data_IF_333463788495
#
_entry.id   IF_333463788495
#
_cell.length_a   1.000
_cell.length_b   1.000
_cell.length_c   1.000
_cell.angle_alpha   90.00
_cell.angle_beta   90.00
_cell.angle_gamma   90.00
#
_symmetry.space_group_name_H-M   'P 1'
#
loop_
_entity.id
_entity.type
_entity.pdbx_description
1 polymer ?
#
# COMPACT_ATOMS: atom_id res chain seq x y z
N UNK A 1 -17.74 -17.80 -10.72
CA UNK A 1 -16.40 -17.77 -10.58
C UNK A 1 -16.36 -16.57 -9.76
N UNK A 2 -15.79 -15.90 -9.02
CA UNK A 2 -15.19 -15.07 -8.29
C UNK A 2 -14.39 -13.98 -9.05
N UNK A 3 -14.55 -13.55 -9.92
CA UNK A 3 -13.32 -12.40 -10.71
C UNK A 3 -12.50 -11.82 -9.79
N UNK A 4 -11.34 -12.07 -9.46
CA UNK A 4 -10.36 -11.17 -8.46
C UNK A 4 -9.66 -10.50 -9.13
N UNK A 5 -10.46 -9.18 -8.95
CA UNK A 5 -9.76 -8.13 -9.87
C UNK A 5 -7.81 -7.94 -9.71
N UNK A 6 -7.31 -7.85 -10.37
CA UNK A 6 -5.88 -7.89 -10.62
C UNK A 6 -5.37 -6.66 -9.88
N UNK A 7 -5.65 -5.62 -9.64
CA UNK A 7 -5.30 -4.91 -8.59
C UNK A 7 -5.60 -4.70 -6.82
N UNK A 8 -6.60 -6.09 -6.85
CA UNK A 8 -7.07 -6.23 -5.21
C UNK A 8 -5.50 -6.79 -4.33
N UNK A 9 -5.51 -6.25 -3.03
CA UNK A 9 -5.08 -6.07 -2.14
C UNK A 9 -5.10 -8.25 -1.99
N UNK A 10 -4.05 -8.58 -1.58
CA UNK A 10 -4.19 -9.72 -1.36
C UNK A 10 -4.18 -10.50 -0.29
N UNK A 11 -3.54 -9.44 0.93
CA UNK A 11 -3.18 -9.76 2.15
C UNK A 11 -4.31 -9.57 2.77
N UNK A 12 -4.62 -10.58 3.88
CA UNK A 12 -5.68 -10.05 5.29
C UNK A 12 -5.57 -8.92 5.71
N UNK A 13 -6.88 -8.33 6.44
CA UNK A 13 -6.65 -7.01 7.36
C UNK A 13 -7.20 -7.58 8.65
N UNK A 14 -6.77 -6.82 9.95
CA UNK A 14 -5.81 -5.64 9.84
C UNK A 14 -4.31 -6.41 9.55
N UNK A 15 -3.45 -5.60 9.44
CA UNK A 15 -2.00 -5.97 8.89
C UNK A 15 -1.53 -6.42 10.35
N UNK A 16 -0.60 -7.27 10.90
CA UNK A 16 0.61 -7.63 11.54
C UNK A 16 1.31 -6.58 11.67
N UNK A 17 1.72 -5.98 13.03
CA UNK A 17 2.35 -5.49 13.33
C UNK A 17 3.86 -5.72 12.80
N UNK A 18 4.59 -6.66 12.33
CA UNK A 18 5.94 -7.60 11.94
C UNK A 18 5.63 -7.60 10.45
N UNK A 19 4.28 -7.33 9.78
CA UNK A 19 3.73 -7.36 8.42
C UNK A 19 5.16 -7.28 7.42
N UNK A 20 5.23 -7.85 7.05
CA UNK A 20 6.83 -8.10 5.89
C UNK A 20 6.51 -8.86 4.57
N UNK A 21 5.30 -9.43 4.11
CA UNK A 21 4.95 -10.39 3.06
C UNK A 21 4.90 -9.82 1.79
N UNK A 22 4.37 -8.34 2.07
CA UNK A 22 4.33 -7.45 0.75
C UNK A 22 5.28 -6.36 0.80
N UNK A 23 6.40 -6.71 -0.66
CA UNK A 23 7.60 -5.57 -0.48
C UNK A 23 7.55 -4.70 -0.80
N UNK A 24 6.23 -4.12 -1.45
CA UNK A 24 5.99 -2.67 -1.56
C UNK A 24 5.34 -2.03 -0.04
N UNK A 25 4.86 -2.85 0.78
CA UNK A 25 4.57 -2.95 1.89
C UNK A 25 5.01 -1.13 2.88
N UNK A 26 4.57 0.02 2.76
CA UNK A 26 4.60 1.21 3.43
C UNK A 26 3.94 0.85 4.72
N UNK A 27 4.36 1.02 5.82
CA UNK A 27 3.34 1.35 7.16
C UNK A 27 2.63 2.66 7.20
N UNK A 28 1.42 2.70 7.29
CA UNK A 28 1.20 3.88 7.99
C UNK A 28 0.10 3.52 9.01
N UNK A 29 -0.65 4.41 10.01
CA UNK A 29 -1.68 4.10 10.43
C UNK A 29 -2.83 4.66 10.15
N UNK A 30 -4.11 4.51 10.24
CA UNK A 30 -5.27 4.33 9.99
C UNK A 30 -6.18 4.85 11.28
N UNK A 31 -6.44 6.04 11.64
CA UNK A 31 -7.64 6.32 12.53
C UNK A 31 -8.85 6.01 12.19
N UNK A 32 -9.77 5.29 13.15
CA UNK A 32 -11.04 5.22 12.35
C UNK A 32 -11.46 5.93 13.71
N UNK A 33 -12.85 6.75 13.07
CA UNK A 33 -13.61 7.64 13.34
C UNK A 33 -14.95 6.73 13.20
N UNK A 34 -16.24 7.26 14.44
CA UNK A 34 -17.27 7.06 13.69
C UNK A 34 -17.82 8.10 13.11
N UNK A 35 -19.46 8.43 13.07
CA UNK A 35 -20.02 9.29 12.41
C UNK A 35 -20.46 10.42 12.87
N UNK A 36 -20.13 10.93 14.34
CA UNK A 36 -19.49 11.95 15.01
C UNK A 36 -18.59 12.62 15.44
N UNK A 37 -17.70 11.73 14.74
CA UNK A 37 -15.86 12.12 15.16
C UNK A 37 -15.42 11.48 15.92
N UNK A 38 -15.96 10.23 17.00
CA UNK A 38 -15.60 10.20 18.19
C UNK A 38 -14.45 9.20 17.39
N UNK A 39 -13.25 8.92 17.98
CA UNK A 39 -12.14 7.78 17.81
C UNK A 39 -12.55 6.68 17.83
N UNK A 40 -12.61 5.54 17.51
CA UNK A 40 -12.92 4.47 17.26
C UNK A 40 -11.25 3.19 17.78
N UNK A 41 -10.35 4.08 17.18
CA UNK A 41 -8.53 3.28 17.74
C UNK A 41 -7.87 3.90 16.18
N UNK A 42 -6.99 3.19 15.94
CA UNK A 42 -5.86 3.02 15.17
C UNK A 42 -5.55 2.12 14.74
N UNK A 43 -5.53 1.60 13.22
CA UNK A 43 -5.23 0.63 13.22
C UNK A 43 -3.95 0.34 12.01
N UNK A 44 -2.44 -0.21 12.06
CA UNK A 44 -1.64 -0.40 10.88
C UNK A 44 -1.89 -1.13 9.36
N UNK A 45 -1.95 -0.14 8.47
CA UNK A 45 -2.73 -0.02 7.37
C UNK A 45 -1.21 -0.03 6.18
N UNK A 46 -0.98 -0.01 4.95
CA UNK A 46 -0.10 0.21 4.23
C UNK A 46 -0.83 1.26 3.54
N UNK A 47 0.64 2.76 2.72
CA UNK A 47 0.29 3.63 2.50
C UNK A 47 -0.43 3.58 0.54
N UNK A 48 -0.31 2.53 0.26
CA UNK A 48 -0.76 2.21 -1.11
C UNK A 48 -2.44 1.30 -0.88
N UNK A 49 -3.00 1.18 0.13
CA UNK A 49 -4.45 0.63 0.08
C UNK A 49 -5.59 1.91 0.24
N UNK A 50 -5.82 1.35 -0.72
CA UNK A 50 -7.11 2.38 -1.24
C UNK A 50 -7.96 1.06 -1.71
N UNK A 51 -9.72 1.86 -1.99
CA UNK A 51 -11.00 1.01 -1.85
C UNK A 51 -11.17 1.87 -3.56
N UNK A 52 -11.03 0.21 -3.72
CA UNK A 52 -11.71 -0.15 -5.25
C UNK A 52 -12.94 -0.42 -5.27
N UNK A 53 -14.04 0.06 -6.49
CA UNK A 53 -15.31 -0.05 -6.93
C UNK A 53 -15.29 -1.02 -7.57
N UNK A 54 -16.26 -2.34 -7.67
CA UNK A 54 -17.06 -2.81 -8.68
C UNK A 54 -17.70 -2.67 -9.84
N UNK A 55 -17.31 -2.18 -10.53
CA UNK A 55 -18.00 -1.60 -11.53
C UNK A 55 -19.50 -2.27 -11.79
N UNK A 56 -19.09 -3.69 -12.43
CA UNK A 56 -20.22 -4.40 -12.37
C UNK A 56 -20.95 -4.66 -11.03
N UNK A 57 -20.63 -4.31 -9.95
CA UNK A 57 -21.59 -4.61 -8.63
C UNK A 57 -21.42 -3.43 -8.17
N UNK A 58 -22.18 -2.88 -8.49
CA UNK A 58 -22.00 -1.36 -7.41
C UNK A 58 -22.33 -1.26 -6.00
N UNK A 59 -21.88 -0.22 -5.67
CA UNK A 59 -21.79 -0.90 -3.94
C UNK A 59 -20.64 -1.82 -3.52
N UNK A 60 -20.11 -2.87 -3.88
CA UNK A 60 -19.15 -3.26 -3.99
C UNK A 60 -18.24 -2.77 -3.71
N UNK A 61 -17.38 -2.94 -2.76
CA UNK A 61 -16.07 -2.25 -2.71
C UNK A 61 -15.01 -3.45 -2.63
N UNK A 62 -13.72 -3.09 -2.56
CA UNK A 62 -12.48 -4.06 -2.33
C UNK A 62 -11.01 -3.43 -2.15
N UNK A 63 -10.28 -3.57 -0.96
CA UNK A 63 -9.01 -3.40 -0.83
C UNK A 63 -8.35 -3.83 -1.86
N UNK A 64 -8.27 -2.23 -2.88
CA UNK A 64 -7.36 -2.44 -4.14
C UNK A 64 -5.89 -1.54 -3.65
N UNK A 65 -4.68 -2.14 -4.49
CA UNK A 65 -3.40 -1.73 -4.68
C UNK A 65 -3.29 -0.51 -5.48
N UNK A 66 -2.97 0.95 -4.68
CA UNK A 66 -2.65 1.91 -5.96
C UNK A 66 -1.71 1.69 -6.57
N UNK A 67 -0.72 0.58 -6.43
CA UNK A 67 0.53 0.31 -7.42
C UNK A 67 -0.40 -0.37 -8.43
N UNK A 68 -1.28 -0.79 -8.55
CA UNK A 68 -2.01 -2.10 -9.71
C UNK A 68 -1.77 -3.26 -9.41
N UNK A 69 -1.54 -4.42 -10.39
CA UNK A 69 -1.80 -5.71 -10.20
C UNK A 69 -0.50 -6.14 -9.97
N UNK A 70 0.05 -7.50 -9.66
CA UNK A 70 1.28 -7.81 -9.13
C UNK A 70 2.10 -7.62 -10.37
N UNK A 71 2.13 -7.57 -11.45
CA UNK A 71 3.09 -6.98 -12.34
C UNK A 71 3.69 -6.08 -12.43
N UNK A 72 2.38 -4.71 -12.24
CA UNK A 72 2.66 -3.41 -12.08
C UNK A 72 3.67 -3.04 -10.42
N UNK A 73 2.92 -3.89 -9.42
CA UNK A 73 3.99 -4.03 -8.24
C UNK A 73 5.25 -4.23 -8.83
N UNK A 74 5.69 -5.48 -9.23
CA UNK A 74 6.87 -5.69 -9.26
C UNK A 74 7.57 -4.77 -10.45
N UNK A 75 7.07 -4.30 -11.24
CA UNK A 75 7.49 -3.27 -12.15
C UNK A 75 8.29 -2.19 -10.97
N UNK A 76 7.52 -1.61 -10.60
CA UNK A 76 7.72 -0.35 -9.53
C UNK A 76 8.97 -0.73 -8.55
N UNK A 77 8.77 -2.32 -7.90
CA UNK A 77 9.85 -2.68 -7.40
C UNK A 77 11.12 -2.63 -7.96
N UNK A 78 11.53 -3.28 -8.97
CA UNK A 78 12.44 -3.06 -9.78
C UNK A 78 12.81 -1.58 -10.28
N UNK A 79 12.23 -0.67 -10.25
CA UNK A 79 12.32 0.19 -11.00
C UNK A 79 13.39 1.06 -9.63
N UNK A 80 12.63 1.54 -8.29
CA UNK A 80 13.10 1.53 -7.53
C UNK A 80 14.46 0.84 -7.23
N UNK A 81 14.90 0.03 -7.49
CA UNK A 81 15.87 -0.81 -6.88
C UNK A 81 16.96 -0.41 -8.22
N UNK A 82 16.65 0.38 -9.45
CA UNK A 82 17.50 0.73 -10.23
C UNK A 82 17.92 1.74 -10.16
N UNK A 83 16.97 2.67 -9.62
CA UNK A 83 16.58 4.43 -8.97
C UNK A 83 18.08 3.99 -8.06
N UNK A 84 18.19 3.17 -6.74
CA UNK A 84 18.64 3.26 -5.72
C UNK A 84 20.11 3.52 -6.44
N UNK A 85 20.36 2.24 -7.47
CA UNK A 85 21.70 1.82 -7.86
C UNK A 85 22.37 3.27 -8.30
N UNK A 86 21.48 3.87 -9.00
CA UNK A 86 21.68 5.01 -10.07
C UNK A 86 22.24 6.29 -9.09
N UNK A 87 21.62 6.51 -8.04
CA UNK A 87 22.00 8.05 -6.96
C UNK A 87 23.58 7.80 -6.60
N UNK A 88 24.36 8.68 -6.85
CA UNK A 88 25.73 8.52 -6.41
C UNK A 88 25.42 8.71 -5.01
N UNK A 89 26.33 8.14 -4.30
CA UNK A 89 26.56 8.52 -2.59
C UNK A 89 26.60 9.99 -2.31
N UNK A 90 25.59 10.36 -1.40
CA UNK A 90 25.33 11.85 -0.80
C UNK A 90 26.95 12.39 -0.06
N UNK A 91 28.10 12.88 -1.09
CA UNK A 91 29.14 13.88 -0.55
C UNK A 91 28.58 14.17 0.38
N UNK A 92 28.59 14.26 2.20
CA UNK A 92 28.23 15.24 3.11
C UNK A 92 29.69 15.95 3.06
N UNK A 93 30.42 17.25 2.08
CA UNK A 93 31.37 18.29 2.60
C UNK A 93 30.71 18.80 3.65
N UNK A 94 31.31 18.48 5.08
CA UNK A 94 30.95 19.63 6.10
C UNK A 94 32.22 20.49 6.06
N UNK A 95 31.67 21.67 6.28
CA UNK A 95 32.08 23.40 6.84
C UNK A 95 33.30 23.01 7.64
N UNK A 96 34.40 23.42 7.03
CA UNK A 96 35.73 23.57 8.03
C UNK A 96 36.06 24.78 8.82
#
# INVERSE_FOLDING_TARGET
MIEVKADRCPYPRPFREDFAECPSYEPMNFDATDSRNKPLGSWPTCRHLTTGNDVENRGRFYPRCALGSPEQRLQNQLRELVQLRSVPPKTTAGPA
#
